data_IF_649029315557
#
_entry.id   IF_649029315557
#
_cell.length_a   1.000
_cell.length_b   1.000
_cell.length_c   1.000
_cell.angle_alpha   90.00
_cell.angle_beta   90.00
_cell.angle_gamma   90.00
#
_symmetry.space_group_name_H-M   'P 1'
#
loop_
_entity.id
_entity.type
_entity.pdbx_description
1 polymer ?
#
# COMPACT_ATOMS: atom_id res chain seq x y z
N UNK A 1 -13.09 41.73 20.75
CA UNK A 1 -13.09 40.69 21.93
C UNK A 1 -13.57 39.73 20.44
N UNK A 2 -14.96 39.98 19.74
CA UNK A 2 -14.94 38.84 18.70
C UNK A 2 -14.44 38.58 17.39
N UNK A 3 -13.70 39.65 16.92
CA UNK A 3 -12.69 39.35 15.93
C UNK A 3 -11.28 38.59 16.50
N UNK A 4 -11.03 39.19 17.33
CA UNK A 4 -9.84 38.01 18.23
C UNK A 4 -9.72 36.50 18.69
N UNK A 5 -11.21 36.46 18.93
CA UNK A 5 -11.85 35.30 19.22
C UNK A 5 -11.72 34.18 17.91
N UNK A 6 -12.58 35.17 16.80
CA UNK A 6 -12.54 34.54 15.21
C UNK A 6 -11.07 34.31 14.86
N UNK A 7 -9.99 35.17 15.16
CA UNK A 7 -8.53 35.07 14.83
C UNK A 7 -8.00 33.64 15.49
N UNK A 8 -8.18 33.61 16.37
CA UNK A 8 -7.67 32.40 17.34
C UNK A 8 -7.93 30.99 17.07
N UNK A 9 -9.35 31.07 16.63
CA UNK A 9 -10.02 29.63 16.29
C UNK A 9 -9.68 29.58 14.91
N UNK A 10 -9.53 30.43 14.09
CA UNK A 10 -9.11 29.99 12.62
C UNK A 10 -7.44 29.69 12.36
N UNK A 11 -6.39 30.47 13.30
CA UNK A 11 -5.44 29.59 13.54
C UNK A 11 -5.13 28.67 13.99
N UNK A 12 -6.01 28.13 15.27
CA UNK A 12 -5.86 27.03 15.88
C UNK A 12 -6.05 25.65 14.45
N UNK A 13 -7.25 26.10 13.78
CA UNK A 13 -8.09 25.52 12.75
C UNK A 13 -6.93 24.88 11.88
N UNK A 14 -6.18 25.96 11.53
CA UNK A 14 -5.32 25.85 10.34
C UNK A 14 -4.09 25.30 10.73
N UNK A 15 -3.68 25.57 12.41
CA UNK A 15 -2.56 24.69 12.98
C UNK A 15 -3.00 22.80 13.18
N UNK A 16 -4.29 22.78 13.47
CA UNK A 16 -4.61 21.21 13.58
C UNK A 16 -4.42 20.83 12.29
N UNK A 17 -5.23 21.35 11.14
CA UNK A 17 -4.98 20.72 9.57
C UNK A 17 -3.79 20.79 9.19
N UNK A 18 -2.95 21.39 9.55
CA UNK A 18 -1.48 21.29 9.30
C UNK A 18 -0.79 20.13 9.90
N UNK A 19 -1.17 20.05 11.29
CA UNK A 19 -0.11 18.95 12.00
C UNK A 19 -1.04 17.48 11.46
N UNK A 20 -2.05 17.62 11.29
CA UNK A 20 -3.05 16.15 11.31
C UNK A 20 -2.46 15.93 9.92
N UNK A 21 -2.17 16.47 8.47
CA UNK A 21 -2.02 16.37 7.26
C UNK A 21 -0.37 16.38 7.00
N UNK A 22 0.90 16.93 8.05
CA UNK A 22 1.68 16.77 8.38
C UNK A 22 2.34 15.66 9.28
N UNK A 23 1.38 14.61 9.81
CA UNK A 23 1.31 12.99 9.98
C UNK A 23 1.13 12.33 9.15
N UNK A 24 0.63 12.52 7.95
CA UNK A 24 0.41 12.00 6.56
C UNK A 24 1.16 12.38 5.76
N UNK A 25 2.12 13.20 5.48
CA UNK A 25 3.44 13.97 5.03
C UNK A 25 4.11 13.32 5.20
N UNK A 26 4.92 13.03 6.61
CA UNK A 26 6.23 12.55 7.31
C UNK A 26 6.22 11.42 6.84
N UNK A 27 5.74 10.16 6.32
CA UNK A 27 6.00 9.38 5.56
C UNK A 27 6.57 8.47 6.85
N UNK A 28 6.18 8.51 7.97
CA UNK A 28 6.66 8.10 9.58
C UNK A 28 6.03 6.93 9.49
N UNK A 29 5.52 5.67 8.62
CA UNK A 29 5.79 4.54 8.59
C UNK A 29 6.48 4.07 8.02
N UNK A 30 7.62 4.61 7.78
CA UNK A 30 8.74 3.76 6.98
C UNK A 30 9.91 4.13 8.15
N UNK A 31 10.33 4.45 8.65
CA UNK A 31 11.25 4.48 10.35
C UNK A 31 10.13 3.85 11.09
N UNK A 32 9.38 3.99 11.49
CA UNK A 32 8.51 2.86 11.92
C UNK A 32 8.65 1.67 12.05
N UNK A 33 8.33 0.98 11.09
CA UNK A 33 8.92 -0.25 10.13
C UNK A 33 9.97 -0.66 10.53
N UNK A 34 10.75 -0.44 10.77
CA UNK A 34 12.92 -0.13 10.82
C UNK A 34 12.75 -0.41 12.68
N UNK A 35 12.14 -0.03 13.32
CA UNK A 35 11.86 0.09 14.24
C UNK A 35 11.19 -1.25 15.29
N UNK A 36 9.91 -1.51 14.62
CA UNK A 36 8.96 -2.46 14.73
C UNK A 36 9.50 -3.92 13.96
N UNK A 37 10.66 -3.78 13.29
CA UNK A 37 11.47 -4.97 12.97
C UNK A 37 12.08 -5.51 14.02
N UNK A 38 12.66 -4.67 14.81
CA UNK A 38 13.59 -4.63 15.32
C UNK A 38 13.15 -5.44 16.52
N UNK A 39 12.05 -4.57 17.07
CA UNK A 39 10.83 -5.36 18.40
C UNK A 39 10.45 -6.47 18.05
N UNK A 40 10.19 -6.99 16.52
CA UNK A 40 9.31 -8.08 16.30
C UNK A 40 10.50 -9.64 16.69
N UNK A 41 11.75 -9.21 15.69
CA UNK A 41 12.38 -9.94 16.13
C UNK A 41 13.20 -10.90 17.77
N UNK A 42 12.99 -9.51 18.37
CA UNK A 42 12.74 -10.11 20.09
C UNK A 42 11.11 -10.61 20.58
N UNK A 43 10.24 -11.29 19.91
CA UNK A 43 8.67 -11.20 20.24
C UNK A 43 9.12 -13.25 20.17
N UNK A 44 8.22 -13.70 21.09
CA UNK A 44 8.14 -15.05 21.55
C UNK A 44 7.31 -15.56 20.64
N UNK A 45 7.88 -16.96 20.19
CA UNK A 45 7.64 -17.49 18.59
C UNK A 45 5.98 -17.88 18.78
N UNK A 46 5.77 -18.32 20.39
CA UNK A 46 4.15 -18.92 20.14
C UNK A 46 2.97 -17.68 19.95
N UNK A 47 3.59 -16.36 20.01
CA UNK A 47 2.92 -15.14 19.95
C UNK A 47 2.38 -15.28 17.89
N UNK A 48 3.42 -15.11 17.10
CA UNK A 48 3.93 -15.38 15.75
C UNK A 48 2.64 -16.62 15.51
N UNK A 49 2.78 -17.75 15.49
CA UNK A 49 2.06 -19.05 15.10
C UNK A 49 0.46 -18.99 16.00
N UNK A 50 -0.10 -18.03 16.43
CA UNK A 50 -1.42 -17.56 16.68
C UNK A 50 -1.83 -16.60 16.04
N UNK A 51 -1.06 -15.43 15.97
CA UNK A 51 -1.51 -14.58 15.43
C UNK A 51 -1.62 -14.93 13.72
N UNK A 52 -0.58 -15.78 13.31
CA UNK A 52 -0.90 -15.89 11.68
C UNK A 52 -1.85 -17.62 11.27
N UNK A 53 -2.40 -17.76 12.22
CA UNK A 53 -3.57 -18.97 12.43
C UNK A 53 -4.53 -18.01 12.04
N UNK A 54 -4.90 -17.00 13.06
CA UNK A 54 -6.28 -16.43 13.21
C UNK A 54 -6.71 -14.82 11.68
N UNK A 55 -5.41 -14.28 11.25
CA UNK A 55 -5.57 -13.52 10.32
C UNK A 55 -5.22 -14.02 8.92
N UNK A 56 -5.59 -15.12 8.54
CA UNK A 56 -5.16 -15.89 7.63
C UNK A 56 -6.83 -15.75 6.58
N UNK A 57 -8.02 -16.12 7.78
CA UNK A 57 -9.08 -15.69 6.84
C UNK A 57 -9.26 -14.44 5.76
N UNK A 58 -9.14 -14.33 4.68
CA UNK A 58 -9.83 -13.62 3.74
C UNK A 58 -9.95 -11.86 4.13
N UNK A 59 -8.82 -10.98 3.31
CA UNK A 59 -9.13 -9.84 3.08
C UNK A 59 -8.59 -9.73 1.83
N UNK A 60 -9.34 -9.75 1.23
CA UNK A 60 -9.02 -10.09 -0.38
C UNK A 60 -9.83 -8.17 -0.45
N UNK A 61 -8.68 -7.69 -0.97
CA UNK A 61 -9.66 -6.37 -2.06
C UNK A 61 -9.58 -4.99 -1.68
N UNK A 62 -9.28 -4.19 -1.59
CA UNK A 62 -9.68 -2.31 -1.67
C UNK A 62 -10.46 -1.75 -0.87
N UNK A 63 -10.59 -2.84 0.60
CA UNK A 63 -11.45 -1.57 1.57
C UNK A 63 -10.53 -1.46 2.90
N UNK A 64 -9.46 -0.03 2.37
CA UNK A 64 -8.44 0.43 3.02
C UNK A 64 -9.49 1.19 4.11
N UNK A 65 -10.55 1.85 3.64
CA UNK A 65 -11.96 2.77 3.91
C UNK A 65 -12.76 1.57 4.95
N UNK A 66 -12.84 0.63 4.78
CA UNK A 66 -13.34 -0.06 6.05
C UNK A 66 -12.71 -0.86 7.07
N UNK A 67 -11.37 -0.70 6.89
CA UNK A 67 -10.17 -0.71 7.91
C UNK A 67 -10.60 0.26 8.60
N UNK A 68 -10.57 1.03 8.01
CA UNK A 68 -10.64 2.72 9.18
C UNK A 68 -11.81 2.68 9.98
N UNK A 69 -13.00 2.53 9.45
CA UNK A 69 -14.30 2.70 9.97
C UNK A 69 -14.14 1.54 10.97
N UNK A 70 -14.13 0.42 10.78
CA UNK A 70 -13.64 -0.03 11.65
C UNK A 70 -13.04 -0.27 13.32
N UNK A 71 -11.90 0.51 12.83
CA UNK A 71 -10.96 0.78 13.22
C UNK A 71 -11.86 2.20 14.07
N UNK A 72 -11.79 3.46 13.55
CA UNK A 72 -12.70 4.10 14.47
C UNK A 72 -14.10 3.92 15.36
N UNK A 73 -14.86 2.39 15.01
CA UNK A 73 -15.57 2.25 15.59
C UNK A 73 -15.27 1.45 16.97
N UNK A 74 -13.78 0.61 16.93
CA UNK A 74 -13.60 0.12 18.28
C UNK A 74 -12.74 0.87 18.75
N UNK A 75 -12.36 1.72 18.33
CA UNK A 75 -11.58 3.29 19.56
C UNK A 75 -12.55 3.99 20.13
N UNK A 76 -13.70 4.08 19.45
CA UNK A 76 -15.22 5.01 20.13
C UNK A 76 -15.52 4.30 21.19
N UNK A 77 -15.69 2.40 20.78
CA UNK A 77 -16.34 1.62 21.70
C UNK A 77 -15.26 1.49 23.07
N UNK A 78 -13.82 1.17 22.47
CA UNK A 78 -12.89 0.98 23.72
C UNK A 78 -12.68 2.79 24.49
N UNK A 79 -13.15 3.80 23.99
CA UNK A 79 -13.25 5.21 25.07
C UNK A 79 -14.37 4.86 25.56
N UNK A 80 -15.77 4.57 25.33
CA UNK A 80 -16.60 4.31 25.83
C UNK A 80 -16.87 3.37 26.77
N UNK A 81 -16.12 2.14 26.86
CA UNK A 81 -15.64 1.42 28.07
C UNK A 81 -15.00 1.56 29.01
N UNK A 82 -13.81 2.57 28.90
CA UNK A 82 -13.03 2.76 29.39
C UNK A 82 -13.68 4.50 30.73
N UNK A 83 -14.48 4.93 30.34
CA UNK A 83 -15.04 5.63 30.74
C UNK A 83 -16.14 5.18 32.09
N UNK A 84 -16.16 3.65 31.98
CA UNK A 84 -16.98 3.20 33.11
C UNK A 84 -16.26 2.59 34.24
N UNK A 85 -15.14 1.78 33.80
CA UNK A 85 -14.36 0.75 34.63
C UNK A 85 -12.99 1.43 35.13
N UNK A 86 -12.51 2.96 34.95
CA UNK A 86 -11.20 3.31 35.75
C UNK A 86 -10.12 3.17 35.44
N UNK A 87 -9.60 1.96 34.55
CA UNK A 87 -8.76 1.34 34.42
C UNK A 87 -8.25 1.74 32.34
N UNK A 88 -7.70 2.96 32.12
CA UNK A 88 -7.78 3.23 30.97
C UNK A 88 -6.75 2.84 30.21
N UNK A 89 -5.68 2.29 30.89
CA UNK A 89 -4.13 1.53 30.52
C UNK A 89 -4.02 1.17 29.67
N UNK A 90 -4.76 -0.39 30.35
CA UNK A 90 -4.66 -1.91 29.32
C UNK A 90 -4.99 -1.73 28.56
N UNK A 91 -6.58 -1.20 27.81
CA UNK A 91 -7.31 -1.14 26.61
C UNK A 91 -6.59 -0.69 26.06
N UNK A 92 -5.70 0.80 26.16
CA UNK A 92 -5.27 1.17 25.38
C UNK A 92 -4.03 0.86 24.76
N UNK A 93 -3.12 0.36 25.67
CA UNK A 93 -2.23 -0.76 25.56
C UNK A 93 -2.35 -1.88 24.23
N UNK A 94 -3.55 -2.43 24.75
CA UNK A 94 -4.19 -3.79 23.77
C UNK A 94 -4.23 -3.39 22.62
N UNK A 95 -5.31 -1.92 21.94
CA UNK A 95 -6.15 -1.34 21.30
C UNK A 95 -4.75 -0.90 20.34
N UNK A 96 -3.55 -0.38 20.85
CA UNK A 96 -2.49 -0.07 20.32
C UNK A 96 -1.32 -0.98 19.65
N UNK A 97 -1.34 -2.42 20.36
CA UNK A 97 -0.37 -3.71 19.83
C UNK A 97 -1.75 -4.38 18.55
N UNK A 98 -2.91 -3.85 18.62
CA UNK A 98 -3.78 -4.93 17.90
C UNK A 98 -3.59 -4.26 16.67
N UNK A 99 -3.25 -2.27 16.46
CA UNK A 99 -3.54 -1.36 15.19
C UNK A 99 -2.10 -1.72 14.73
N UNK A 100 -0.84 -2.29 15.62
CA UNK A 100 0.93 -2.62 15.34
C UNK A 100 0.85 -3.39 14.43
N UNK A 101 0.01 -4.90 14.94
CA UNK A 101 -0.13 -6.27 14.44
C UNK A 101 -0.67 -5.92 12.83
N UNK A 102 -1.48 -5.79 12.96
CA UNK A 102 -3.07 -5.31 11.65
C UNK A 102 -1.81 -4.13 10.68
N UNK A 103 -1.47 -3.27 11.04
CA UNK A 103 -1.21 -2.33 9.54
C UNK A 103 0.75 -2.95 9.06
N UNK A 104 1.16 -4.12 10.12
CA UNK A 104 2.20 -4.64 9.40
C UNK A 104 1.99 -5.99 8.39
N UNK A 105 0.63 -6.51 8.42
CA UNK A 105 0.61 -7.32 7.13
C UNK A 105 0.23 -6.64 6.31
N UNK A 106 0.00 -5.47 6.18
CA UNK A 106 -0.68 -4.71 4.83
C UNK A 106 0.60 -4.36 4.30
N UNK A 107 1.37 -3.61 4.70
CA UNK A 107 2.64 -3.18 4.45
C UNK A 107 3.48 -4.18 4.13
N UNK A 108 3.48 -5.76 4.29
CA UNK A 108 4.55 -6.45 4.13
C UNK A 108 3.88 -7.47 2.33
N UNK A 109 2.79 -7.29 2.68
CA UNK A 109 1.45 -7.84 1.52
C UNK A 109 1.95 -7.00 0.28
N UNK A 110 1.96 -5.55 0.36
CA UNK A 110 1.78 -4.49 -0.83
C UNK A 110 3.48 -4.28 -0.87
N UNK A 111 4.41 -4.43 -0.44
CA UNK A 111 5.87 -4.65 -0.63
C UNK A 111 6.19 -6.03 -1.55
N UNK A 112 5.44 -7.56 -1.09
CA UNK A 112 5.48 -8.33 -1.96
C UNK A 112 4.89 -8.32 -3.16
N UNK A 113 3.38 -7.87 -3.34
CA UNK A 113 2.84 -7.65 -4.45
C UNK A 113 3.43 -6.61 -5.53
N UNK A 114 4.26 -5.63 -4.69
CA UNK A 114 4.97 -4.97 -5.54
C UNK A 114 6.54 -5.38 -6.04
N UNK A 115 6.75 -6.12 -5.50
CA UNK A 115 8.36 -6.84 -5.84
C UNK A 115 7.75 -7.99 -7.01
N UNK A 116 6.55 -8.65 -6.90
CA UNK A 116 5.89 -9.72 -8.27
C UNK A 116 5.70 -9.03 -9.42
N UNK A 117 4.97 -7.83 -9.28
CA UNK A 117 4.72 -7.03 -10.16
C UNK A 117 6.32 -6.26 -10.83
N UNK A 118 7.34 -5.84 -10.22
CA UNK A 118 8.48 -5.40 -10.94
C UNK A 118 9.16 -6.48 -11.55
N UNK A 119 9.36 -7.44 -11.07
CA UNK A 119 9.95 -8.72 -11.52
C UNK A 119 9.28 -9.59 -12.94
N UNK A 120 7.89 -9.22 -13.02
CA UNK A 120 7.06 -10.26 -14.30
C UNK A 120 7.00 -9.59 -15.43
N UNK A 121 7.74 -8.28 -15.57
CA UNK A 121 8.28 -8.07 -17.57
C UNK A 121 9.90 -8.94 -17.51
N UNK A 122 10.52 -9.43 -16.98
CA UNK A 122 11.91 -10.32 -17.02
C UNK A 122 11.39 -11.43 -17.09
N UNK A 123 10.26 -11.97 -16.42
CA UNK A 123 9.68 -13.22 -16.79
C UNK A 123 8.79 -13.67 -17.75
N UNK A 124 8.23 -12.30 -18.33
CA UNK A 124 7.58 -12.37 -19.51
C UNK A 124 8.78 -12.85 -20.91
N UNK A 125 9.50 -11.71 -20.47
CA UNK A 125 10.80 -11.88 -21.54
C UNK A 125 11.45 -12.83 -21.70
N UNK A 126 11.72 -13.74 -20.76
CA UNK A 126 12.38 -14.86 -20.79
C UNK A 126 11.70 -16.11 -21.21
N UNK A 127 10.60 -15.89 -20.56
CA UNK A 127 9.70 -16.89 -21.44
C UNK A 127 9.35 -17.16 -22.76
N UNK A 128 8.30 -15.68 -22.78
CA UNK A 128 8.68 -15.55 -24.76
C UNK A 128 10.01 -16.19 -25.51
N UNK A 129 11.06 -15.90 -25.02
CA UNK A 129 12.29 -16.22 -25.89
C UNK A 129 12.54 -17.77 -26.14
N UNK A 130 12.54 -18.78 -24.59
CA UNK A 130 11.85 -19.87 -24.61
C UNK A 130 10.95 -20.55 -25.70
N UNK A 131 9.91 -19.87 -25.58
CA UNK A 131 8.84 -20.33 -26.56
C UNK A 131 9.29 -19.84 -28.02
N UNK A 132 10.04 -18.82 -28.56
CA UNK A 132 10.23 -18.77 -30.42
C UNK A 132 11.40 -19.51 -30.50
N UNK A 133 11.73 -20.29 -29.02
CA UNK A 133 12.93 -21.56 -29.68
C UNK A 133 11.96 -22.93 -29.53
N UNK A 134 11.06 -22.71 -29.68
CA UNK A 134 9.85 -23.67 -30.03
C UNK A 134 9.88 -24.63 -28.75
N UNK A 135 10.28 -24.09 -27.75
CA UNK A 135 9.91 -24.89 -26.06
C UNK A 135 8.56 -24.91 -25.63
N UNK A 136 7.94 -25.69 -25.07
CA UNK A 136 6.33 -25.29 -24.72
C UNK A 136 5.92 -24.56 -23.71
N UNK A 137 4.89 -24.04 -23.86
CA UNK A 137 5.07 -23.21 -22.61
C UNK A 137 5.20 -23.69 -21.14
N UNK A 138 4.55 -24.81 -20.85
CA UNK A 138 4.75 -25.31 -19.50
C UNK A 138 6.06 -25.98 -19.09
N UNK A 139 6.91 -26.33 -20.19
CA UNK A 139 8.57 -26.41 -20.01
C UNK A 139 9.21 -25.09 -19.66
N UNK A 140 8.92 -24.00 -20.81
CA UNK A 140 9.22 -22.63 -20.47
C UNK A 140 9.31 -22.44 -19.24
N UNK A 141 8.15 -22.05 -18.48
CA UNK A 141 7.62 -22.07 -17.52
C UNK A 141 8.97 -22.17 -16.04
N UNK A 142 8.96 -23.67 -16.41
CA UNK A 142 9.78 -24.47 -15.30
C UNK A 142 11.27 -23.96 -15.62
N UNK A 143 11.94 -23.82 -16.25
CA UNK A 143 13.47 -23.58 -17.13
C UNK A 143 13.18 -22.13 -16.54
N UNK A 144 12.83 -20.75 -17.02
CA UNK A 144 12.63 -20.14 -16.49
C UNK A 144 12.72 -20.00 -14.81
N UNK A 145 11.39 -20.53 -13.81
CA UNK A 145 11.44 -20.50 -12.58
C UNK A 145 12.91 -21.09 -12.02
N UNK A 146 13.32 -21.94 -12.72
CA UNK A 146 14.78 -22.76 -12.12
C UNK A 146 15.86 -21.85 -12.68
N UNK A 147 15.79 -20.90 -12.94
CA UNK A 147 17.15 -19.99 -13.92
C UNK A 147 17.12 -18.98 -12.57
N UNK A 148 15.92 -18.52 -12.31
CA UNK A 148 15.63 -17.25 -11.38
C UNK A 148 14.97 -17.71 -9.82
N UNK A 149 15.57 -18.91 -9.38
CA UNK A 149 15.11 -19.12 -8.38
C UNK A 149 15.74 -18.37 -6.94
N UNK A 150 16.22 -17.08 -6.94
CA UNK A 150 16.46 -15.91 -6.19
C UNK A 150 15.46 -15.14 -6.02
N UNK A 151 14.16 -15.07 -7.22
CA UNK A 151 13.14 -14.51 -7.21
C UNK A 151 11.72 -14.97 -6.89
N UNK A 152 10.97 -13.93 -5.91
CA UNK A 152 9.93 -14.24 -5.54
C UNK A 152 8.80 -14.95 -6.48
N UNK A 153 9.15 -14.09 -7.80
CA UNK A 153 7.48 -14.89 -8.69
C UNK A 153 8.18 -16.39 -9.43
N UNK A 154 9.68 -16.59 -9.42
CA UNK A 154 10.13 -18.20 -9.40
C UNK A 154 9.56 -19.05 -8.58
N UNK A 155 9.87 -19.12 -6.95
CA UNK A 155 9.22 -19.59 -6.23
C UNK A 155 7.16 -19.59 -6.14
N UNK A 156 6.74 -18.67 -6.38
CA UNK A 156 5.09 -19.06 -7.25
C UNK A 156 5.14 -19.70 -8.32
N UNK A 157 5.57 -20.12 -9.66
CA UNK A 157 5.73 -20.46 -10.54
C UNK A 157 6.26 -21.70 -10.68
N UNK A 158 7.23 -22.12 -9.62
CA UNK A 158 7.78 -23.33 -9.47
C UNK A 158 6.71 -24.22 -8.70
N UNK A 159 5.75 -23.60 -7.62
CA UNK A 159 4.70 -24.17 -7.03
C UNK A 159 3.31 -24.27 -8.05
N UNK A 160 3.21 -23.58 -9.09
CA UNK A 160 2.51 -24.02 -9.72
C UNK A 160 2.92 -25.35 -11.11
N UNK A 161 3.99 -25.30 -11.23
CA UNK A 161 4.77 -26.46 -11.93
C UNK A 161 4.37 -27.88 -11.29
N UNK A 162 5.41 -27.72 -9.54
CA UNK A 162 4.83 -28.73 -8.82
C UNK A 162 3.32 -29.08 -9.07
N UNK A 163 2.15 -28.42 -8.58
CA UNK A 163 0.69 -28.31 -9.20
C UNK A 163 0.18 -29.45 -10.63
N UNK A 164 0.75 -29.04 -11.44
CA UNK A 164 0.80 -29.36 -12.85
C UNK A 164 1.34 -30.90 -12.86
N UNK A 165 2.69 -31.36 -12.54
CA UNK A 165 2.94 -32.44 -11.88
C UNK A 165 2.21 -33.29 -11.16
N UNK A 166 1.65 -32.84 -10.44
CA UNK A 166 0.60 -33.70 -9.59
C UNK A 166 -0.93 -33.82 -10.16
N UNK A 167 -0.88 -33.67 -11.50
CA UNK A 167 -1.96 -33.76 -12.27
C UNK A 167 -3.02 -32.71 -12.39
N UNK A 168 -2.92 -31.29 -11.78
CA UNK A 168 -3.84 -30.36 -11.80
C UNK A 168 -3.68 -30.08 -12.95
N UNK A 169 -5.22 -29.55 -13.61
CA UNK A 169 -5.13 -28.78 -14.72
C UNK A 169 -4.56 -27.49 -14.79
N UNK A 170 -4.13 -27.28 -15.91
CA UNK A 170 -3.22 -26.09 -15.88
C UNK A 170 -3.66 -24.79 -15.67
N UNK A 171 -5.26 -24.58 -16.01
CA UNK A 171 -6.36 -23.55 -15.63
C UNK A 171 -6.51 -23.49 -14.25
N UNK A 172 -6.41 -24.37 -13.42
CA UNK A 172 -6.81 -24.34 -12.27
C UNK A 172 -5.25 -24.07 -11.37
N UNK A 173 -4.29 -24.55 -11.58
CA UNK A 173 -2.84 -24.04 -10.97
C UNK A 173 -3.16 -22.75 -11.12
N UNK A 174 -3.03 -22.66 -12.85
CA UNK A 174 -2.28 -20.80 -13.06
C UNK A 174 -3.99 -20.04 -11.99
N UNK A 175 -4.90 -20.42 -11.94
CA UNK A 175 -5.93 -19.50 -11.63
C UNK A 175 -5.48 -19.66 -9.72
N UNK A 176 -5.05 -20.59 -9.02
CA UNK A 176 -4.47 -20.80 -8.04
C UNK A 176 -2.82 -19.56 -7.47
N UNK A 177 -2.67 -19.45 -8.84
CA UNK A 177 -1.32 -18.44 -8.72
C UNK A 177 -2.07 -16.98 -8.87
N UNK A 178 -2.86 -16.58 -9.58
CA UNK A 178 -3.63 -15.46 -9.41
C UNK A 178 -4.42 -14.95 -8.47
N UNK A 179 -4.81 -15.66 -7.28
CA UNK A 179 -5.58 -15.72 -6.33
C UNK A 179 -4.74 -15.73 -4.98
N UNK A 180 -3.27 -16.25 -5.39
CA UNK A 180 -2.38 -15.92 -4.24
C UNK A 180 -1.95 -14.72 -3.94
N UNK A 181 -1.29 -14.20 -5.68
CA UNK A 181 -1.18 -12.99 -5.78
C UNK A 181 -2.47 -11.84 -6.18
N UNK A 182 -2.62 -11.16 -5.21
CA UNK A 182 -4.05 -10.08 -5.63
C UNK A 182 -2.60 -8.78 -6.00
N UNK A 183 -2.12 -8.74 -7.29
CA UNK A 183 -1.62 -8.04 -8.14
C UNK A 183 -2.64 -8.16 -9.63
N UNK A 184 -2.97 -6.67 -9.87
CA UNK A 184 -3.87 -7.16 -11.38
C UNK A 184 -3.37 -7.47 -12.50
N UNK A 185 -1.62 -6.73 -12.94
CA UNK A 185 -0.96 -7.64 -13.48
C UNK A 185 -0.73 -8.92 -13.80
N UNK A 186 -0.17 -9.67 -12.47
CA UNK A 186 -0.33 -10.87 -12.30
C UNK A 186 -1.63 -11.77 -12.73
N UNK A 187 -2.80 -11.14 -12.55
CA UNK A 187 -4.38 -11.78 -13.07
C UNK A 187 -4.91 -11.65 -14.29
N UNK A 188 -4.24 -10.82 -14.88
CA UNK A 188 -4.28 -10.39 -16.34
C UNK A 188 -3.26 -11.14 -17.39
N UNK A 189 -2.22 -11.29 -16.77
CA UNK A 189 -1.23 -12.08 -17.41
C UNK A 189 -1.61 -13.79 -17.25
N UNK A 190 -1.41 -13.95 -15.78
CA UNK A 190 -2.65 -15.73 -15.96
C UNK A 190 -3.42 -15.77 -16.88
N UNK A 191 -4.78 -14.58 -16.81
CA UNK A 191 -5.55 -14.86 -17.59
C UNK A 191 -5.69 -15.09 -19.31
N UNK A 192 -4.02 -14.31 -19.87
CA UNK A 192 -4.07 -14.28 -21.00
C UNK A 192 -3.30 -15.92 -21.01
N UNK A 193 -1.77 -16.49 -20.24
CA UNK A 193 -1.59 -17.35 -20.77
C UNK A 193 -2.92 -18.68 -20.56
N UNK A 194 -3.74 -18.59 -19.85
CA UNK A 194 -4.73 -19.93 -20.35
C UNK A 194 -5.45 -19.80 -21.09
N UNK A 195 -6.27 -18.51 -21.21
CA UNK A 195 -6.72 -18.41 -22.43
C UNK A 195 -6.19 -18.91 -24.27
N UNK A 196 -4.84 -18.59 -24.05
CA UNK A 196 -3.57 -18.38 -25.43
C UNK A 196 -3.41 -20.13 -24.84
N UNK A 197 -3.02 -20.89 -23.85
CA UNK A 197 -2.99 -22.14 -23.94
C UNK A 197 -4.31 -23.28 -24.62
N UNK A 198 -5.36 -22.53 -24.37
CA UNK A 198 -6.59 -23.16 -24.60
C UNK A 198 -7.18 -22.99 -26.13
N UNK A 199 -6.66 -21.96 -26.87
CA UNK A 199 -6.77 -21.79 -28.25
C UNK A 199 -5.40 -22.02 -29.09
N UNK A 200 -4.26 -22.84 -28.55
CA UNK A 200 -3.14 -23.17 -29.09
C UNK A 200 -2.42 -21.91 -30.05
N UNK A 201 -2.76 -20.83 -29.71
CA UNK A 201 -2.11 -19.81 -30.35
C UNK A 201 -0.54 -19.42 -29.97
N UNK A 202 0.10 -19.17 -30.73
CA UNK A 202 1.62 -18.41 -30.44
C UNK A 202 1.31 -17.39 -29.14
N UNK A 203 2.01 -17.55 -28.18
CA UNK A 203 2.05 -16.59 -26.98
C UNK A 203 3.67 -15.53 -27.23
N UNK A 204 3.95 -15.92 -27.87
CA UNK A 204 5.18 -15.20 -28.23
C UNK A 204 5.62 -13.33 -28.18
N UNK A 205 3.94 -13.50 -29.32
CA UNK A 205 4.03 -11.89 -29.77
C UNK A 205 3.08 -11.22 -28.16
N UNK A 206 2.26 -11.65 -27.63
CA UNK A 206 1.13 -11.36 -26.63
C UNK A 206 2.20 -11.17 -25.30
N UNK A 207 2.83 -12.16 -25.44
CA UNK A 207 4.21 -11.94 -24.23
C UNK A 207 5.21 -10.47 -24.19
N UNK A 208 5.72 -10.50 -25.13
CA UNK A 208 6.72 -9.24 -25.26
C UNK A 208 6.00 -7.85 -25.40
N UNK A 209 4.81 -7.63 -26.11
CA UNK A 209 3.84 -7.05 -25.79
C UNK A 209 3.59 -6.43 -24.28
N UNK A 210 2.88 -7.45 -23.54
CA UNK A 210 2.87 -7.21 -22.06
C UNK A 210 3.72 -7.06 -21.30
N UNK A 211 5.50 -7.50 -21.66
CA UNK A 211 6.11 -7.29 -21.24
C UNK A 211 6.39 -5.23 -21.44
N UNK A 212 6.33 -5.15 -22.69
CA UNK A 212 6.77 -3.56 -22.53
C UNK A 212 5.75 -2.85 -22.04
N UNK A 213 4.28 -3.40 -22.19
CA UNK A 213 3.05 -2.50 -21.37
C UNK A 213 3.63 -2.13 -20.02
N UNK A 214 3.93 -3.31 -19.48
CA UNK A 214 4.55 -3.19 -17.86
C UNK A 214 5.31 -2.38 -17.27
N UNK A 215 6.27 -2.65 -18.51
CA UNK A 215 7.91 -1.14 -18.22
C UNK A 215 7.36 0.52 -18.35
N UNK A 216 6.03 0.02 -19.45
CA UNK A 216 5.13 1.91 -19.93
C UNK A 216 4.77 2.05 -18.35
N UNK A 217 4.27 1.16 -17.70
CA UNK A 217 2.95 1.20 -15.97
C UNK A 217 4.20 1.73 -15.16
N UNK A 218 4.91 0.69 -15.23
CA UNK A 218 6.44 1.02 -13.70
C UNK A 218 6.84 2.15 -14.41
N UNK A 219 7.12 2.73 -15.45
CA UNK A 219 8.12 4.22 -15.97
C UNK A 219 6.60 5.53 -15.78
N UNK A 220 5.63 5.31 -16.04
CA UNK A 220 4.28 6.47 -15.76
C UNK A 220 4.42 6.14 -14.72
N UNK A 221 4.07 5.53 -13.69
CA UNK A 221 4.09 5.07 -12.03
C UNK A 221 5.28 6.06 -11.21
N UNK A 222 6.62 5.93 -11.97
CA UNK A 222 7.43 6.71 -10.91
C UNK A 222 7.42 8.65 -11.97
N UNK A 223 7.37 8.59 -12.81
CA UNK A 223 6.89 10.00 -13.72
C UNK A 223 5.69 10.51 -12.86
N UNK A 224 4.52 9.93 -12.26
CA UNK A 224 3.71 10.74 -11.59
C UNK A 224 4.25 10.93 -10.20
N UNK A 225 4.65 10.16 -9.78
CA UNK A 225 5.66 10.38 -8.24
C UNK A 225 6.15 11.54 -8.07
N UNK A 226 6.92 11.77 -9.39
CA UNK A 226 7.84 12.96 -9.98
C UNK A 226 6.88 14.20 -9.72
N UNK A 227 5.84 13.93 -10.62
CA UNK A 227 4.93 15.57 -11.09
C UNK A 227 4.00 15.58 -9.26
N UNK A 228 4.02 14.58 -8.69
CA UNK A 228 3.79 14.94 -7.43
C UNK A 228 4.24 15.82 -6.23
N UNK A 229 5.74 16.11 -6.64
CA UNK A 229 6.88 16.72 -5.36
C UNK A 229 6.45 17.97 -5.77
N UNK A 230 5.94 18.54 -7.01
CA UNK A 230 6.31 20.24 -6.80
C UNK A 230 4.93 20.66 -5.77
N UNK A 231 3.80 19.81 -6.52
CA UNK A 231 1.96 20.16 -5.47
C UNK A 231 2.27 19.85 -4.23
N UNK A 232 3.49 18.90 -3.95
CA UNK A 232 3.74 18.69 -2.25
C UNK A 232 4.08 20.04 -1.69
N UNK A 233 5.61 20.56 -2.49
CA UNK A 233 6.21 21.67 -2.11
C UNK A 233 5.24 22.82 -1.73
N UNK A 234 4.30 22.86 -2.86
CA UNK A 234 3.06 24.06 -2.83
C UNK A 234 2.15 24.17 -1.14
N UNK A 235 2.42 23.05 -1.02
CA UNK A 235 1.84 23.29 0.97
C UNK A 235 2.29 23.59 1.90
N UNK A 236 3.27 23.48 2.05
CA UNK A 236 4.22 24.08 2.89
C UNK A 236 4.01 25.66 2.55
N UNK A 237 4.25 26.24 1.42
CA UNK A 237 4.27 27.35 1.61
C UNK A 237 3.08 28.14 1.57
N UNK A 238 2.04 27.83 0.95
CA UNK A 238 0.70 28.32 1.16
C UNK A 238 0.28 28.21 2.74
N UNK A 239 0.69 27.40 3.61
CA UNK A 239 0.56 26.95 4.74
C UNK A 239 1.11 28.17 5.94
N UNK A 240 2.64 28.23 5.52
CA UNK A 240 3.17 29.16 5.70
C UNK A 240 3.11 30.95 5.33
N UNK A 241 2.45 30.77 3.96
CA UNK A 241 2.44 32.09 3.82
C UNK A 241 0.79 32.73 4.18
N UNK A 242 -0.13 31.94 4.12
CA UNK A 242 -1.63 32.05 4.49
C UNK A 242 -1.29 33.26 6.07
N UNK A 243 -1.05 32.93 6.82
CA UNK A 243 -1.34 33.29 8.20
C UNK A 243 -0.48 34.37 8.21
N UNK A 244 0.69 34.82 7.86
CA UNK A 244 1.51 35.86 7.33
C UNK A 244 0.98 37.23 6.74
N UNK A 245 0.42 36.43 5.69
CA UNK A 245 -0.56 37.38 4.57
C UNK A 245 -1.63 38.33 5.33
N UNK A 246 -2.60 37.23 6.34
CA UNK A 246 -3.77 37.89 7.18
C UNK A 246 -3.02 39.34 8.17
N UNK A 247 -2.09 38.38 8.81
CA UNK A 247 -1.36 39.43 9.79
C UNK A 247 -1.27 41.00 9.35
N UNK A 248 -0.70 40.99 7.51
CA UNK A 248 -0.20 41.69 7.40
C UNK A 248 -1.21 43.03 6.99
N UNK A 249 -2.54 42.13 6.56
CA UNK A 249 -3.67 42.90 5.76
C UNK A 249 -4.62 43.12 6.98
N UNK A 250 -4.72 42.49 7.94
CA UNK A 250 -5.87 42.74 8.94
C UNK A 250 -4.92 43.66 10.44
N UNK A 251 -3.56 43.45 10.45
CA UNK A 251 -2.47 44.98 11.05
C UNK A 251 -3.03 45.88 11.34
N UNK A 252 -3.20 46.82 9.93
CA UNK A 252 -3.91 48.17 9.82
C UNK A 252 -5.07 48.08 9.83
N UNK A 253 -5.71 47.28 9.48
CA UNK A 253 -7.66 47.58 9.79
C UNK A 253 -7.62 46.88 11.19
N UNK A 254 -7.38 46.56 12.13
CA UNK A 254 -7.54 46.16 13.55
C UNK A 254 -6.63 47.49 13.87
N UNK A 255 -5.65 48.45 13.79
CA UNK A 255 -5.30 49.52 14.71
C UNK A 255 -5.89 50.52 14.15
N UNK A 256 -6.39 50.79 13.33
CA UNK A 256 -7.45 51.72 12.60
C UNK A 256 -8.81 51.65 13.31
N UNK A 257 -9.37 50.82 13.30
CA UNK A 257 -10.83 50.39 14.22
C UNK A 257 -10.64 51.20 16.06
N UNK A 258 -9.26 50.69 16.22
CA UNK A 258 -8.87 50.58 17.31
C UNK A 258 -8.62 52.30 18.01
N UNK A 259 -7.90 53.18 17.11
CA UNK A 259 -7.70 54.53 17.16
C UNK A 259 -8.74 55.39 16.76
N UNK A 260 -9.65 55.18 15.70
CA UNK A 260 -10.58 55.49 14.54
C UNK A 260 -11.97 54.90 16.12
N UNK A 261 -12.12 55.56 16.71
CA UNK A 261 -13.75 55.80 17.36
C UNK A 261 -14.05 56.65 15.87
N UNK A 262 -15.60 56.13 15.12
CA UNK A 262 -15.61 57.25 14.29
C UNK A 262 -16.54 58.55 14.86
N UNK A 263 -15.42 59.77 13.65
CA UNK A 263 -16.03 60.93 13.47
C UNK A 263 -16.64 61.08 11.84
#
# INVERSE_FOLDING_TARGET
>A
MLLLFILIFFVSTVVFFGTYKLWSYLQLSSVLDREINHLWQRAPDKLKVVVERYLVLKFAGNKAHLSFFVWLLLATISAATSIINREPLVFMFFALVLLMVFNKRRTLWLKRNKTLVKELPDFCDLISMMMASGVPLILALEKVADSCNERLLASEINAVVQRLRRGNGFDASMKALSDGCDAKPIKEWVTMLVKGHQQGASLTKPLRFFAHQLRQELLNSAEKRAQEAPVKLLFPLVTCFFPVNFLVILGPIILQMSQGGFT
#
